data_IF_386495940184
#
_entry.id   IF_386495940184
#
_cell.length_a   1.000
_cell.length_b   1.000
_cell.length_c   1.000
_cell.angle_alpha   90.00
_cell.angle_beta   90.00
_cell.angle_gamma   90.00
#
_symmetry.space_group_name_H-M   'P 1'
#
loop_
_entity.id
_entity.type
_entity.pdbx_description
1 polymer ?
#
# COMPACT_ATOMS: atom_id res chain seq x y z
N UNK A 1 -1.59 22.06 4.38
CA UNK A 1 -2.50 20.81 4.91
C UNK A 1 -2.23 19.67 4.47
N UNK A 2 -2.22 18.68 5.45
CA UNK A 2 -1.70 17.26 4.60
C UNK A 2 -2.60 16.31 3.98
N UNK A 3 -2.14 16.12 2.72
CA UNK A 3 -2.99 15.32 1.92
C UNK A 3 -3.28 13.85 2.21
N UNK A 4 -4.66 13.53 2.42
CA UNK A 4 -5.07 12.08 3.10
C UNK A 4 -4.64 10.94 1.78
N UNK A 5 -3.87 9.95 2.35
CA UNK A 5 -3.49 8.94 1.12
C UNK A 5 -3.75 7.68 1.81
N UNK A 6 -4.88 6.95 0.89
CA UNK A 6 -4.78 5.52 2.05
C UNK A 6 -4.23 3.97 1.33
N UNK A 7 -3.53 2.99 2.08
CA UNK A 7 -2.76 2.00 1.64
C UNK A 7 -2.72 0.89 2.09
N UNK A 8 -3.05 -0.06 1.14
CA UNK A 8 -3.70 -1.57 2.13
C UNK A 8 -2.36 -2.64 1.81
N UNK A 9 -2.26 -2.99 3.26
CA UNK A 9 -1.63 -3.72 3.36
C UNK A 9 -1.74 -5.45 2.93
N UNK A 10 -1.47 -6.29 2.28
CA UNK A 10 -1.72 -7.06 1.80
C UNK A 10 -0.92 -8.26 2.31
N UNK A 11 -0.97 -9.51 2.44
CA UNK A 11 -0.59 -10.97 2.77
C UNK A 11 -0.93 -11.52 1.43
N UNK A 12 -0.16 -12.76 0.92
CA UNK A 12 -1.10 -13.29 0.59
C UNK A 12 -0.98 -14.77 1.15
N UNK A 13 -1.15 -15.79 1.05
CA UNK A 13 -1.36 -17.71 2.04
C UNK A 13 0.21 -18.06 2.61
N UNK A 14 1.32 -17.61 1.60
CA UNK A 14 2.25 -17.90 2.34
C UNK A 14 3.07 -16.55 3.20
N UNK A 15 2.55 -15.52 3.23
CA UNK A 15 2.70 -14.48 4.03
C UNK A 15 4.01 -13.58 3.59
N UNK A 16 3.69 -13.15 2.11
CA UNK A 16 4.13 -12.42 1.42
C UNK A 16 3.26 -10.94 1.20
N UNK A 17 4.17 -9.98 1.05
CA UNK A 17 3.25 -8.37 0.80
C UNK A 17 3.38 -8.42 -0.52
N UNK A 18 2.42 -7.50 -0.94
CA UNK A 18 2.29 -6.92 -2.27
C UNK A 18 2.81 -5.77 -1.92
N UNK A 19 3.95 -5.52 -2.91
CA UNK A 19 4.85 -3.85 -3.33
C UNK A 19 4.30 -3.53 -4.44
N UNK A 20 4.10 -2.21 -4.53
CA UNK A 20 4.53 -1.66 -6.10
C UNK A 20 5.45 -0.66 -5.87
N UNK A 21 5.81 -0.82 -7.14
CA UNK A 21 6.90 0.39 -7.64
C UNK A 21 6.43 1.17 -8.73
N UNK A 22 6.75 2.48 -7.69
CA UNK A 22 6.17 3.72 -8.84
C UNK A 22 6.74 3.81 -10.23
N UNK A 23 6.21 4.26 -11.40
CA UNK A 23 6.41 4.52 -12.51
C UNK A 23 7.39 5.65 -12.44
N UNK A 24 8.40 5.56 -13.67
CA UNK A 24 9.64 7.12 -13.30
C UNK A 24 8.42 8.13 -13.80
N UNK A 25 7.18 8.17 -14.23
CA UNK A 25 6.34 9.10 -14.87
C UNK A 25 5.78 9.89 -13.62
N UNK A 26 5.79 9.17 -12.44
CA UNK A 26 5.50 9.83 -11.18
C UNK A 26 6.72 10.43 -10.34
N UNK A 27 5.94 11.33 -9.55
CA UNK A 27 6.56 11.67 -8.27
C UNK A 27 7.30 10.95 -7.21
N UNK A 28 8.41 11.05 -6.93
CA UNK A 28 9.57 9.70 -6.28
C UNK A 28 9.31 8.50 -6.97
N UNK A 29 10.13 8.73 -8.19
CA UNK A 29 10.20 7.94 -9.58
C UNK A 29 10.57 6.44 -9.02
N UNK A 30 10.17 5.33 -8.91
CA UNK A 30 11.02 4.05 -9.04
C UNK A 30 11.03 3.70 -7.24
N UNK A 31 10.26 4.45 -6.73
CA UNK A 31 10.57 3.95 -5.22
C UNK A 31 8.90 3.14 -4.95
N UNK A 32 9.51 1.57 -3.66
CA UNK A 32 8.57 0.82 -3.86
C UNK A 32 7.50 1.42 -2.88
N UNK A 33 6.14 1.45 -2.60
CA UNK A 33 5.28 1.80 -2.03
C UNK A 33 3.79 0.42 -2.05
N UNK A 34 3.39 0.75 -0.27
CA UNK A 34 1.79 -0.57 -0.85
C UNK A 34 1.30 0.43 -1.81
N UNK A 35 0.02 -0.55 -2.45
CA UNK A 35 -1.01 -0.07 -3.33
C UNK A 35 -2.27 0.31 -2.74
N UNK A 36 -2.43 1.72 -3.01
CA UNK A 36 -3.50 2.75 -2.55
C UNK A 36 -3.43 3.95 -3.25
N UNK A 37 -4.57 5.21 -3.02
CA UNK A 37 -4.75 6.46 -3.78
C UNK A 37 -5.22 7.29 -2.51
N UNK A 38 -5.94 8.05 -2.97
CA UNK A 38 -6.58 9.67 -2.44
C UNK A 38 -7.91 9.51 -2.11
N UNK A 39 -8.52 9.39 -1.51
CA UNK A 39 -10.06 9.01 -1.31
C UNK A 39 -10.79 10.57 -2.10
N UNK A 40 -11.88 10.48 -2.34
CA UNK A 40 -12.86 11.50 -2.78
C UNK A 40 -13.39 12.38 -1.87
N UNK A 41 -13.87 13.53 -1.62
CA UNK A 41 -14.41 13.92 -1.03
C UNK A 41 -15.61 13.49 -0.73
N UNK A 42 -16.13 13.10 0.95
CA UNK A 42 -17.37 12.74 1.30
C UNK A 42 -16.98 11.06 1.71
N UNK A 43 -15.88 10.19 0.79
CA UNK A 43 -15.88 9.60 1.03
C UNK A 43 -15.12 8.53 2.26
N UNK A 44 -15.47 7.70 2.87
CA UNK A 44 -14.82 6.56 3.82
C UNK A 44 -13.62 6.79 3.51
N UNK A 45 -12.61 6.35 4.37
CA UNK A 45 -10.97 5.98 3.90
C UNK A 45 -11.08 4.48 3.19
N UNK A 46 -11.96 3.26 3.73
CA UNK A 46 -11.68 2.43 4.25
C UNK A 46 -12.92 2.13 2.33
N UNK A 47 -13.51 2.90 2.26
CA UNK A 47 -14.62 2.68 0.70
C UNK A 47 -13.42 3.40 -0.20
N UNK A 48 -12.81 4.25 -0.08
CA UNK A 48 -11.61 4.53 -1.17
C UNK A 48 -10.70 3.75 -1.49
N UNK A 49 -10.35 2.78 -0.46
CA UNK A 49 -9.08 1.70 -0.66
C UNK A 49 -9.86 0.86 -1.64
N UNK A 50 -10.92 0.21 -0.95
CA UNK A 50 -11.52 -0.80 -1.93
C UNK A 50 -11.38 -0.17 -3.37
N UNK A 51 -11.82 0.91 -3.47
CA UNK A 51 -11.99 1.47 -4.78
C UNK A 51 -10.82 1.55 -5.44
N UNK A 52 -10.09 2.12 -5.02
CA UNK A 52 -8.69 2.54 -5.47
C UNK A 52 -7.74 1.11 -6.24
N UNK A 53 -7.98 0.25 -5.28
CA UNK A 53 -7.28 -1.43 -5.48
C UNK A 53 -8.31 -1.84 -6.57
N UNK A 54 -9.18 -2.04 -6.55
CA UNK A 54 -10.19 -2.45 -7.37
C UNK A 54 -9.53 -1.52 -9.15
N UNK A 55 -9.96 -0.03 -9.12
CA UNK A 55 -9.46 0.24 -10.29
C UNK A 55 -7.91 0.41 -10.78
N UNK A 56 -6.62 0.26 -9.72
CA UNK A 56 -5.45 -0.32 -10.38
C UNK A 56 -5.04 -1.18 -10.54
N UNK A 57 -5.52 -2.48 -9.95
CA UNK A 57 -5.06 -3.99 -9.79
C UNK A 57 -6.31 -4.92 -10.25
N UNK A 58 -7.27 -3.95 -10.50
CA UNK A 58 -8.31 -4.70 -10.77
C UNK A 58 -8.35 -6.07 -9.62
N UNK A 59 -8.26 -5.63 -8.37
CA UNK A 59 -8.75 -6.65 -7.34
C UNK A 59 -9.32 -6.36 -6.28
N UNK A 60 -10.09 -7.46 -5.94
CA UNK A 60 -11.02 -7.44 -4.32
C UNK A 60 -10.25 -7.67 -3.45
N UNK A 61 -10.19 -6.90 -2.19
CA UNK A 61 -9.94 -6.93 -0.92
C UNK A 61 -11.22 -6.51 0.20
N UNK A 62 -11.51 -7.40 1.49
CA UNK A 62 -11.45 -6.65 2.44
C UNK A 62 -10.98 -6.17 3.19
N UNK A 63 -11.52 -4.75 3.86
CA UNK A 63 -10.36 -4.23 4.98
C UNK A 63 -10.95 -4.39 5.93
N UNK A 64 -9.63 -5.01 6.75
CA UNK A 64 -10.00 -6.05 8.15
C UNK A 64 -9.64 -4.94 9.52
N UNK A 65 -8.70 -3.93 9.31
CA UNK A 65 -8.57 -2.92 10.40
C UNK A 65 -7.35 -1.88 9.73
N UNK A 66 -7.55 -0.75 10.56
CA UNK A 66 -5.87 0.21 10.73
C UNK A 66 -5.35 -0.70 11.03
N UNK A 67 -3.68 -0.22 10.42
CA UNK A 67 -3.00 -0.54 10.55
C UNK A 67 -1.62 0.14 11.41
N UNK A 68 -1.37 1.88 10.60
CA UNK A 68 -0.87 2.49 10.69
C UNK A 68 -1.12 4.26 10.21
N UNK A 69 -0.83 4.67 10.62
CA UNK A 69 -1.27 6.51 10.78
C UNK A 69 0.00 7.21 10.25
N UNK A 70 0.68 7.92 9.73
CA UNK A 70 1.72 8.84 9.82
C UNK A 70 1.53 9.84 9.00
N UNK A 71 2.53 10.95 9.21
CA UNK A 71 2.81 12.21 8.31
C UNK A 71 3.81 12.57 7.55
N UNK A 72 3.80 12.78 6.79
CA UNK A 72 5.52 12.46 5.65
C UNK A 72 5.61 13.80 4.89
N UNK A 73 6.46 14.94 5.30
CA UNK A 73 6.00 16.02 4.41
C UNK A 73 4.15 16.46 4.38
N UNK A 74 3.85 16.67 3.50
CA UNK A 74 2.15 16.60 3.07
C UNK A 74 1.61 15.47 3.14
N UNK A 75 1.98 14.15 2.98
CA UNK A 75 1.32 13.23 3.43
C UNK A 75 0.98 12.54 4.29
N UNK A 76 -0.65 12.76 4.73
CA UNK A 76 -1.08 12.02 5.57
C UNK A 76 -1.30 10.61 5.37
N UNK A 77 -0.26 9.83 5.65
CA UNK A 77 -0.46 8.53 4.86
C UNK A 77 -1.28 7.23 5.89
N UNK A 78 -2.50 6.84 5.47
CA UNK A 78 -2.99 5.91 6.31
C UNK A 78 -3.37 3.92 5.74
N UNK A 79 -2.76 3.21 6.55
CA UNK A 79 -2.15 1.82 6.40
C UNK A 79 -3.51 0.99 6.62
N UNK A 80 -4.03 -0.02 5.83
CA UNK A 80 -5.06 -0.92 6.81
C UNK A 80 -4.71 -2.15 6.06
N UNK A 81 -5.00 -3.16 7.08
CA UNK A 81 -4.70 -4.95 6.63
C UNK A 81 -5.93 -4.95 5.61
N UNK A 82 -5.74 -5.72 4.88
CA UNK A 82 -6.50 -6.09 4.25
C UNK A 82 -6.45 -7.32 3.49
N UNK A 83 -7.71 -8.07 2.93
CA UNK A 83 -7.11 -9.43 2.56
C UNK A 83 -7.69 -9.46 1.03
N UNK A 84 -7.43 -10.34 0.08
CA UNK A 84 -7.66 -10.87 -1.23
C UNK A 84 -8.91 -11.47 -1.02
N UNK A 85 -9.90 -11.03 -1.74
CA UNK A 85 -11.16 -12.05 -1.81
C UNK A 85 -11.42 -12.47 -2.80
N UNK A 86 -10.34 -12.24 -3.89
CA UNK A 86 -10.51 -12.80 -5.31
C UNK A 86 -9.12 -13.19 -5.76
N UNK A 87 -8.65 -13.55 -6.82
CA UNK A 87 -7.09 -13.85 -7.49
C UNK A 87 -6.29 -12.99 -7.31
N UNK A 88 -4.66 -13.11 -7.27
CA UNK A 88 -3.84 -12.44 -6.65
C UNK A 88 -3.86 -11.59 -7.65
N UNK A 89 -3.33 -9.97 -7.74
CA UNK A 89 -3.12 -9.24 -9.09
C UNK A 89 -1.78 -9.31 -9.61
N UNK A 90 -1.55 -9.25 -10.80
CA UNK A 90 -0.42 -9.66 -11.61
C UNK A 90 0.40 -8.34 -12.71
N UNK A 91 -0.94 -7.19 -12.37
CA UNK A 91 -0.35 -6.22 -13.03
C UNK A 91 -1.37 -5.01 -12.51
N UNK A 92 -0.83 -3.73 -12.89
CA UNK A 92 -1.08 -2.11 -12.48
C UNK A 92 -1.13 -1.44 -13.36
N UNK A 93 -2.52 -0.93 -13.16
CA UNK A 93 -2.91 0.73 -14.00
C UNK A 93 -1.31 1.96 -13.47
N UNK A 94 -1.29 1.61 -12.52
CA UNK A 94 -0.61 2.81 -12.18
C UNK A 94 0.87 2.61 -11.47
N UNK A 95 1.66 1.45 -11.98
CA UNK A 95 2.92 0.99 -11.41
C UNK A 95 3.35 0.27 -12.20
N UNK A 96 4.55 0.17 -12.28
CA UNK A 96 5.46 -0.26 -13.20
C UNK A 96 5.58 -1.66 -12.97
N UNK A 97 5.66 -2.05 -11.74
CA UNK A 97 5.99 -3.42 -11.69
C UNK A 97 5.06 -3.89 -9.87
N UNK A 98 4.43 -5.14 -9.96
CA UNK A 98 4.41 -5.50 -8.88
C UNK A 98 4.68 -6.77 -8.64
N UNK A 99 5.27 -6.39 -7.25
CA UNK A 99 6.13 -7.58 -6.56
C UNK A 99 5.55 -8.77 -4.85
N UNK A 100 5.88 -9.83 -5.08
CA UNK A 100 5.39 -9.99 -3.88
C UNK A 100 6.60 -10.52 -2.99
N UNK A 101 6.34 -9.95 -1.48
CA UNK A 101 7.67 -10.35 -0.87
C UNK A 101 7.98 -10.41 0.39
N UNK A 102 8.38 -11.70 0.79
CA UNK A 102 8.62 -12.14 1.63
C UNK A 102 9.15 -11.37 3.09
N UNK A 103 8.68 -11.41 3.88
CA UNK A 103 9.21 -10.04 5.70
C UNK A 103 10.63 -9.53 5.49
N UNK A 104 11.76 -10.81 5.21
CA UNK A 104 12.42 -10.82 5.12
C UNK A 104 13.25 -9.88 4.53
N UNK A 105 12.45 -9.86 2.79
CA UNK A 105 12.95 -8.90 1.88
C UNK A 105 12.78 -7.94 1.77
N UNK A 106 11.67 -7.33 2.82
CA UNK A 106 11.18 -6.23 2.41
C UNK A 106 11.87 -4.90 3.16
N UNK A 107 13.01 -5.05 3.65
CA UNK A 107 14.16 -4.05 3.81
C UNK A 107 14.99 -3.64 2.59
N UNK A 108 15.10 -4.62 1.50
CA UNK A 108 16.16 -4.67 0.72
C UNK A 108 15.13 -4.24 -0.05
N UNK A 109 14.34 -3.61 -0.47
CA UNK A 109 13.68 -2.10 -1.69
C UNK A 109 13.99 -1.02 -1.24
N UNK A 110 13.94 0.08 -2.47
CA UNK A 110 13.94 1.37 -1.81
C UNK A 110 12.43 2.19 -1.98
N UNK A 111 11.88 1.69 -0.51
CA UNK A 111 10.53 2.67 -0.40
C UNK A 111 10.75 3.86 -0.49
N UNK A 112 9.44 4.24 -1.07
CA UNK A 112 8.92 5.93 -0.98
C UNK A 112 8.77 6.10 0.48
N UNK A 113 9.11 7.42 0.78
CA UNK A 113 9.42 8.02 2.25
C UNK A 113 8.19 7.93 3.00
N UNK A 114 7.14 8.26 2.70
CA UNK A 114 5.82 7.86 3.12
C UNK A 114 5.72 6.59 3.37
N UNK A 115 6.16 5.53 3.33
CA UNK A 115 5.54 4.20 3.75
C UNK A 115 6.21 3.74 4.95
N UNK A 116 7.97 4.44 4.98
CA UNK A 116 8.83 4.04 6.01
C UNK A 116 8.06 3.52 7.30
N UNK A 117 7.12 4.48 7.84
CA UNK A 117 6.96 3.98 9.30
C UNK A 117 5.60 3.03 9.32
N UNK A 118 4.86 2.46 8.20
CA UNK A 118 4.35 1.02 8.37
C UNK A 118 5.39 0.19 8.08
N UNK A 119 6.34 0.46 7.31
CA UNK A 119 7.50 -0.38 7.15
C UNK A 119 8.45 -0.97 8.25
N UNK A 120 8.63 -0.25 8.80
CA UNK A 120 9.25 -0.46 9.90
C UNK A 120 8.08 -0.83 11.00
N UNK A 121 7.00 -0.58 11.32
CA UNK A 121 5.95 -1.30 12.04
C UNK A 121 5.53 -3.01 11.74
N UNK A 122 5.98 -3.12 10.51
CA UNK A 122 5.76 -4.36 10.06
C UNK A 122 7.09 -5.01 10.78
N UNK A 123 8.39 -4.38 10.71
CA UNK A 123 9.44 -5.22 10.78
C UNK A 123 9.84 -4.96 12.72
N UNK A 124 9.00 -4.18 13.39
CA UNK A 124 9.64 -4.53 14.57
C UNK A 124 8.87 -5.68 15.65
N UNK A 125 9.98 -6.09 15.42
CA UNK A 125 10.00 -7.71 16.59
C UNK A 125 8.81 -7.19 18.07
N UNK A 126 7.95 -8.75 18.08
CA UNK A 126 7.46 -8.47 19.40
C UNK A 126 8.23 -8.40 20.44
N UNK A 127 7.73 -7.40 21.69
CA UNK A 127 8.54 -7.53 23.02
C UNK A 127 8.17 -8.42 23.99
#
# INVERSE_FOLDING_TARGET
MPITVVAAIIQDQAGNYLCCKRGDWKASPNKWEFPGGKPEAGEALESALVREIKEELSAEITVLRQFDRSITGEIDLVCFVCELTGPKPTTSTDHSELRWVPEAELSKLDWAEPDLPALKRILIPFC
#
